data_IF_772558952039
#
_entry.id   IF_772558952039
#
_cell.length_a   1.000
_cell.length_b   1.000
_cell.length_c   1.000
_cell.angle_alpha   90.00
_cell.angle_beta   90.00
_cell.angle_gamma   90.00
#
_symmetry.space_group_name_H-M   'P 1'
#
loop_
_entity.id
_entity.type
_entity.pdbx_description
1 polymer ?
#
# COMPACT_ATOMS: atom_id res chain seq x y z
N UNK A 1 14.98 -13.50 -16.53
CA UNK A 1 14.82 -13.01 -15.14
C UNK A 1 13.43 -12.05 -14.81
N UNK A 2 12.80 -11.57 -15.73
CA UNK A 2 11.78 -10.69 -15.02
C UNK A 2 10.47 -11.05 -14.55
N UNK A 3 10.17 -12.58 -14.85
CA UNK A 3 9.65 -12.97 -13.83
C UNK A 3 9.40 -13.34 -12.70
N UNK A 4 10.75 -13.53 -11.75
CA UNK A 4 10.90 -13.28 -10.53
C UNK A 4 11.02 -11.95 -10.15
N UNK A 5 11.19 -10.94 -10.55
CA UNK A 5 10.88 -9.55 -10.23
C UNK A 5 9.57 -9.21 -10.73
N UNK A 6 9.03 -9.81 -11.12
CA UNK A 6 7.24 -9.57 -10.98
C UNK A 6 6.55 -9.86 -10.03
N UNK A 7 7.01 -11.11 -9.52
CA UNK A 7 6.68 -11.87 -8.84
C UNK A 7 6.94 -11.36 -6.95
N UNK A 8 8.35 -10.92 -7.22
CA UNK A 8 8.73 -9.77 -5.84
C UNK A 8 7.72 -8.83 -5.72
N UNK A 9 7.53 -7.89 -7.01
CA UNK A 9 7.07 -6.86 -6.61
C UNK A 9 5.54 -7.23 -6.48
N UNK A 10 4.69 -8.01 -6.99
CA UNK A 10 3.85 -8.52 -6.52
C UNK A 10 3.47 -8.84 -5.03
N UNK A 11 4.18 -9.29 -4.38
CA UNK A 11 4.83 -9.97 -3.52
C UNK A 11 4.80 -8.41 -2.02
N UNK A 12 5.27 -7.67 -2.65
CA UNK A 12 6.32 -6.37 -2.35
C UNK A 12 4.82 -5.57 -1.84
N UNK A 13 4.05 -5.47 -3.25
CA UNK A 13 2.61 -4.84 -3.70
C UNK A 13 1.57 -5.45 -2.06
N UNK A 14 1.84 -6.77 -2.25
CA UNK A 14 0.47 -7.29 -1.39
C UNK A 14 1.23 -6.68 0.44
N UNK A 15 2.50 -6.94 0.54
CA UNK A 15 2.85 -6.72 2.04
C UNK A 15 2.66 -5.30 2.12
N UNK A 16 2.63 -4.10 1.18
CA UNK A 16 2.85 -2.49 0.97
C UNK A 16 0.59 -2.69 1.68
N UNK A 17 -0.01 -3.21 0.94
CA UNK A 17 -1.40 -3.42 1.19
C UNK A 17 -1.62 -3.74 2.60
N UNK A 18 -1.19 -4.87 3.31
CA UNK A 18 -1.09 -5.76 4.56
C UNK A 18 -1.05 -4.47 5.68
N UNK A 19 -0.11 -3.51 5.39
CA UNK A 19 0.91 -2.44 6.20
C UNK A 19 -0.13 -1.42 6.15
N UNK A 20 -0.70 -0.71 5.33
CA UNK A 20 -1.83 -0.29 4.74
C UNK A 20 -3.35 -0.09 5.64
N UNK A 21 -3.57 -1.70 5.86
CA UNK A 21 -4.64 -2.04 6.25
C UNK A 21 -4.49 -2.35 7.92
N UNK A 22 -3.42 -2.78 8.01
CA UNK A 22 -3.07 -2.30 10.07
C UNK A 22 -2.56 -0.94 10.31
N UNK A 23 -2.51 -0.35 9.37
CA UNK A 23 -2.30 0.84 9.81
C UNK A 23 -3.34 2.12 10.06
N UNK A 24 -4.71 1.56 9.40
CA UNK A 24 -6.27 2.02 9.14
C UNK A 24 -6.70 1.36 10.17
N UNK A 25 -6.21 -0.09 10.55
CA UNK A 25 -6.70 -0.60 11.95
C UNK A 25 -6.20 0.68 13.31
N UNK A 26 -4.91 0.52 13.22
CA UNK A 26 -4.17 1.60 13.87
C UNK A 26 -4.91 2.58 14.33
N UNK A 27 -5.50 3.53 13.18
CA UNK A 27 -6.13 4.84 13.33
C UNK A 27 -7.24 5.04 13.69
N UNK A 28 -8.22 3.66 13.68
CA UNK A 28 -9.70 3.62 14.50
C UNK A 28 -9.24 3.33 15.70
N UNK A 29 -8.53 2.54 16.16
CA UNK A 29 -8.15 1.90 17.48
C UNK A 29 -7.33 3.64 17.96
N UNK A 30 -6.88 4.70 17.38
CA UNK A 30 -6.19 5.57 17.83
C UNK A 30 -7.66 6.65 18.14
N UNK A 31 -8.43 6.95 16.97
CA UNK A 31 -9.66 7.51 17.24
C UNK A 31 -10.58 7.28 18.54
N UNK A 32 -10.52 6.29 19.10
CA UNK A 32 -11.14 5.91 20.68
C UNK A 32 -10.59 6.15 21.78
N UNK A 33 -9.27 7.05 21.45
CA UNK A 33 -8.76 7.12 22.58
C UNK A 33 -8.99 8.66 22.45
N UNK A 34 -9.69 9.02 24.17
CA UNK A 34 -9.60 10.28 24.15
C UNK A 34 -8.61 11.27 24.64
N UNK A 35 -7.84 11.72 23.76
CA UNK A 35 -7.17 12.83 23.76
C UNK A 35 -6.73 14.15 22.44
N UNK A 36 -5.97 15.14 23.20
CA UNK A 36 -6.46 15.98 22.33
C UNK A 36 -5.61 16.53 20.74
N UNK A 37 -5.69 17.58 20.70
CA UNK A 37 -5.63 18.20 19.16
C UNK A 37 -4.58 17.67 18.12
N UNK A 38 -3.61 16.75 19.23
CA UNK A 38 -2.36 16.12 18.57
C UNK A 38 -3.26 14.80 17.78
N UNK A 39 -4.00 14.19 18.31
CA UNK A 39 -4.13 12.97 17.65
C UNK A 39 -5.10 13.00 16.27
N UNK A 40 -5.63 14.04 16.07
CA UNK A 40 -6.31 14.74 14.50
C UNK A 40 -5.32 14.92 13.72
N UNK A 41 -4.11 15.78 14.38
CA UNK A 41 -3.28 15.86 13.80
C UNK A 41 -2.55 14.61 12.98
N UNK A 42 -2.13 14.15 14.30
CA UNK A 42 -1.67 11.94 13.69
C UNK A 42 -2.58 11.42 12.52
N UNK A 43 -3.73 11.58 13.06
CA UNK A 43 -5.32 11.12 12.13
C UNK A 43 -4.45 11.44 10.78
N UNK A 44 -4.95 13.10 10.00
CA UNK A 44 -4.49 13.54 9.19
C UNK A 44 -3.56 12.87 8.51
N UNK A 45 -2.11 13.14 8.66
CA UNK A 45 -0.80 12.61 8.74
C UNK A 45 -0.44 11.05 8.81
N UNK A 46 -1.41 10.35 9.31
CA UNK A 46 -1.50 8.75 8.73
C UNK A 46 -2.43 8.61 7.90
N UNK A 47 -3.59 9.72 7.92
CA UNK A 47 -4.28 9.34 6.58
C UNK A 47 -3.82 9.48 5.51
N UNK A 48 -2.79 10.92 5.16
CA UNK A 48 -1.78 11.31 3.82
C UNK A 48 -1.51 9.98 3.74
N UNK A 49 -0.17 9.15 4.67
CA UNK A 49 0.72 8.14 4.51
C UNK A 49 -0.33 7.16 3.90
N UNK A 50 -1.07 6.87 4.48
CA UNK A 50 -2.13 5.75 3.70
C UNK A 50 -2.75 5.62 2.38
N UNK A 51 -3.01 7.03 1.91
CA UNK A 51 -3.14 7.25 0.61
C UNK A 51 -2.50 7.16 -0.30
N UNK A 52 -1.23 7.74 0.37
CA UNK A 52 0.03 7.35 -0.65
C UNK A 52 0.45 5.91 -0.82
N UNK A 53 0.58 5.23 0.34
CA UNK A 53 1.00 4.06 0.33
C UNK A 53 -0.40 3.03 -0.77
N UNK A 54 -1.36 3.40 -0.88
CA UNK A 54 -2.26 2.97 -1.66
C UNK A 54 -2.05 3.42 -3.04
N UNK A 55 -2.17 4.48 -3.29
CA UNK A 55 -1.63 4.98 -4.54
C UNK A 55 -0.13 4.27 -5.10
N UNK A 56 1.21 4.45 -4.51
CA UNK A 56 2.28 3.47 -4.88
C UNK A 56 2.24 1.66 -4.76
N UNK A 57 1.06 1.47 -3.93
CA UNK A 57 0.62 0.12 -4.21
C UNK A 57 0.10 -0.60 -5.39
N UNK A 58 -1.11 0.48 -5.98
CA UNK A 58 -2.02 0.40 -7.35
C UNK A 58 -0.69 0.59 -8.50
N UNK A 59 -0.10 1.42 -8.34
CA UNK A 59 0.93 1.71 -9.60
C UNK A 59 2.05 0.58 -9.77
N UNK A 60 2.78 -0.38 -8.50
CA UNK A 60 3.77 -1.15 -8.50
C UNK A 60 2.56 -2.17 -9.26
N UNK A 61 1.81 -2.55 -8.68
CA UNK A 61 0.79 -3.49 -9.22
C UNK A 61 0.64 -3.46 -10.51
N UNK A 62 -0.25 -2.34 -10.97
CA UNK A 62 -0.34 -1.98 -12.54
C UNK A 62 1.31 -2.15 -13.02
N UNK A 63 2.15 -1.51 -12.91
CA UNK A 63 3.61 -2.19 -13.59
C UNK A 63 3.67 -3.63 -13.43
N UNK A 64 3.25 -3.90 -12.48
CA UNK A 64 4.15 -5.37 -12.13
C UNK A 64 2.88 -6.45 -13.30
N UNK A 65 1.77 -5.79 -13.18
CA UNK A 65 0.70 -6.83 -14.23
C UNK A 65 0.58 -5.93 -15.41
N UNK A 66 1.42 -5.33 -16.03
CA UNK A 66 2.10 -4.77 -17.47
C UNK A 66 2.97 -5.52 -17.87
N UNK A 67 3.83 -5.43 -16.82
CA UNK A 67 5.11 -6.48 -17.16
C UNK A 67 5.15 -7.88 -17.58
N UNK A 68 4.24 -8.88 -16.47
CA UNK A 68 3.50 -9.77 -16.90
C UNK A 68 2.42 -10.00 -18.27
N UNK A 69 1.62 -8.86 -18.23
CA UNK A 69 1.01 -9.69 -20.30
C UNK A 69 2.00 -9.54 -20.93
N UNK A 70 2.75 -7.94 -20.86
CA UNK A 70 4.03 -8.09 -21.98
C UNK A 70 5.06 -9.09 -22.49
N UNK A 71 5.23 -10.07 -20.81
CA UNK A 71 6.08 -11.08 -21.15
C UNK A 71 5.17 -12.23 -21.70
N UNK A 72 3.24 -12.49 -21.68
CA UNK A 72 3.17 -13.29 -22.22
C UNK A 72 2.62 -13.34 -23.36
N UNK A 73 2.42 -11.92 -24.05
CA UNK A 73 2.35 -12.01 -25.55
C UNK A 73 3.51 -12.16 -26.00
N UNK A 74 5.01 -12.02 -25.41
CA UNK A 74 5.83 -12.08 -26.84
C UNK A 74 6.96 -13.31 -26.59
N UNK A 75 5.84 -14.65 -26.31
CA UNK A 75 6.34 -15.87 -26.57
C UNK A 75 4.90 -17.04 -27.05
#
# INVERSE_FOLDING_TARGET
>A
MDKLVAILQLGAATLIGIVAAATLVNLVLLSSRPETISVVNAMIGQGLVIICLIALANILFRKGLKRLRAQRDAG
#
